data_IF_839686282610
#
_entry.id   IF_839686282610
#
_cell.length_a   1.000
_cell.length_b   1.000
_cell.length_c   1.000
_cell.angle_alpha   90.00
_cell.angle_beta   90.00
_cell.angle_gamma   90.00
#
_symmetry.space_group_name_H-M   'P 1'
#
loop_
_entity.id
_entity.type
_entity.pdbx_description
1 polymer ?
#
# COMPACT_ATOMS: atom_id res chain seq x y z
N UNK A 1 -19.34 -2.54 53.91
CA UNK A 1 -20.07 -1.58 52.66
C UNK A 1 -19.18 -1.03 51.52
N UNK A 2 -19.13 0.21 52.06
CA UNK A 2 -18.07 0.94 51.02
C UNK A 2 -16.57 0.66 50.07
N UNK A 3 -15.97 -0.65 51.13
CA UNK A 3 -14.93 -0.87 50.46
C UNK A 3 -14.93 -2.21 49.72
N UNK A 4 -16.12 -2.91 49.57
CA UNK A 4 -16.50 -3.97 48.65
C UNK A 4 -16.95 -3.88 47.40
N UNK A 5 -17.73 -2.35 47.40
CA UNK A 5 -18.31 -1.56 46.31
C UNK A 5 -16.71 -1.14 45.32
N UNK A 6 -15.51 -0.64 46.33
CA UNK A 6 -14.60 -0.24 45.74
C UNK A 6 -13.65 -1.38 44.85
N UNK A 7 -13.81 -2.34 45.77
CA UNK A 7 -12.60 -3.54 44.94
C UNK A 7 -13.21 -3.98 44.00
N UNK A 8 -14.95 -4.10 44.61
CA UNK A 8 -15.59 -4.79 42.58
C UNK A 8 -15.58 -3.86 41.49
N UNK A 9 -15.30 -2.01 41.86
CA UNK A 9 -14.77 -1.16 40.88
C UNK A 9 -13.88 -1.76 39.78
N UNK A 10 -13.11 -1.41 40.73
CA UNK A 10 -11.61 -1.78 40.40
C UNK A 10 -11.05 -3.33 39.71
N UNK A 11 -11.69 -4.28 40.24
CA UNK A 11 -11.70 -5.96 39.49
C UNK A 11 -12.31 -5.57 37.88
N UNK A 12 -13.21 -4.87 37.84
CA UNK A 12 -14.36 -4.61 36.46
C UNK A 12 -13.36 -3.70 35.34
N UNK A 13 -12.61 -3.25 36.02
CA UNK A 13 -11.37 -2.06 35.02
C UNK A 13 -10.42 -2.70 34.45
N UNK A 14 -9.96 -3.73 35.27
CA UNK A 14 -9.13 -4.42 34.96
C UNK A 14 -9.21 -5.68 33.66
N UNK A 15 -10.53 -5.48 33.13
CA UNK A 15 -10.88 -7.06 32.00
C UNK A 15 -11.13 -5.80 30.51
N UNK A 16 -10.99 -4.83 30.36
CA UNK A 16 -11.39 -3.92 29.73
C UNK A 16 -10.60 -3.86 28.17
N UNK A 17 -9.34 -4.63 27.67
CA UNK A 17 -8.52 -4.40 26.43
C UNK A 17 -8.66 -5.63 25.80
N UNK A 18 -8.96 -6.44 25.54
CA UNK A 18 -9.12 -7.09 24.23
C UNK A 18 -8.76 -6.46 22.54
N UNK A 19 -7.58 -5.69 22.12
CA UNK A 19 -7.24 -5.35 21.40
C UNK A 19 -7.31 -6.74 19.99
N UNK A 20 -8.25 -6.13 18.91
CA UNK A 20 -8.11 -6.70 17.41
C UNK A 20 -6.96 -6.33 16.99
N UNK A 21 -5.87 -6.63 16.40
CA UNK A 21 -4.72 -6.47 15.66
C UNK A 21 -5.00 -6.96 14.21
N UNK A 22 -4.64 -6.36 12.92
CA UNK A 22 -4.67 -6.37 11.60
C UNK A 22 -3.75 -7.32 10.94
N UNK A 23 -3.68 -9.06 10.77
CA UNK A 23 -2.38 -9.43 10.34
C UNK A 23 -2.60 -8.53 9.10
N UNK A 24 -1.18 -8.82 8.33
CA UNK A 24 -0.42 -8.61 7.01
C UNK A 24 0.46 -9.72 7.38
N UNK A 25 1.22 -9.58 5.96
CA UNK A 25 2.08 -10.76 5.38
C UNK A 25 3.41 -10.04 4.64
N UNK A 26 4.48 -10.25 4.79
CA UNK A 26 5.79 -9.86 4.67
C UNK A 26 6.64 -11.03 3.89
N UNK A 27 7.33 -10.93 3.11
CA UNK A 27 8.31 -11.64 3.16
C UNK A 27 9.75 -11.77 3.34
N UNK A 28 10.23 -13.09 3.32
CA UNK A 28 11.84 -13.05 4.06
C UNK A 28 12.65 -11.56 3.62
N UNK A 29 12.91 -11.24 2.52
CA UNK A 29 14.39 -10.26 2.10
C UNK A 29 13.24 -9.04 2.18
N UNK A 30 11.93 -8.85 1.78
CA UNK A 30 11.57 -7.83 1.01
C UNK A 30 11.06 -6.55 2.41
N UNK A 31 10.96 -5.51 2.01
CA UNK A 31 10.87 -4.25 2.36
C UNK A 31 9.40 -3.98 2.65
N UNK A 32 8.09 -4.43 2.11
CA UNK A 32 6.87 -4.34 1.65
C UNK A 32 6.23 -5.61 2.33
N UNK A 33 4.94 -5.02 3.12
CA UNK A 33 3.67 -5.63 3.65
C UNK A 33 2.57 -5.96 2.40
N UNK A 34 2.12 -7.04 2.65
CA UNK A 34 1.50 -7.88 1.69
C UNK A 34 -0.07 -8.08 1.99
N UNK A 35 -1.26 -8.50 1.09
CA UNK A 35 -2.54 -9.21 1.44
C UNK A 35 -1.67 -10.71 1.56
N UNK A 36 -2.74 -11.72 2.05
CA UNK A 36 -2.51 -12.97 2.32
C UNK A 36 -2.66 -13.58 0.90
N UNK A 37 -2.60 -13.21 -0.26
CA UNK A 37 -3.01 -13.44 -1.64
C UNK A 37 -2.74 -13.10 -2.47
N UNK A 38 -1.05 -12.46 -2.08
CA UNK A 38 -0.03 -11.59 -2.65
C UNK A 38 0.97 -12.73 -3.76
N UNK A 39 1.03 -12.50 -5.42
CA UNK A 39 1.63 -13.15 -6.05
C UNK A 39 3.32 -13.18 -5.52
N UNK A 40 3.70 -12.00 -4.46
CA UNK A 40 4.76 -11.98 -4.19
C UNK A 40 5.34 -13.08 -3.14
N UNK A 41 4.18 -13.82 -2.64
CA UNK A 41 4.27 -14.17 -0.95
C UNK A 41 4.38 -16.07 -1.27
N UNK A 42 4.68 -16.16 -2.73
CA UNK A 42 4.32 -17.72 -3.35
C UNK A 42 5.46 -18.71 -2.44
N UNK A 43 7.19 -17.88 -2.28
CA UNK A 43 7.85 -18.15 -1.37
C UNK A 43 7.93 -18.58 -0.26
N UNK A 44 7.65 -17.15 0.39
CA UNK A 44 7.94 -16.65 1.38
C UNK A 44 7.13 -16.34 1.94
N UNK A 45 6.24 -16.80 3.00
CA UNK A 45 5.19 -15.49 3.53
C UNK A 45 4.98 -15.78 5.26
N UNK A 46 5.33 -14.60 5.77
CA UNK A 46 5.46 -14.33 6.87
C UNK A 46 4.42 -13.67 7.81
N UNK A 47 3.52 -14.06 8.71
CA UNK A 47 2.51 -13.24 8.74
C UNK A 47 2.84 -11.92 10.41
N UNK A 48 2.77 -10.75 10.22
CA UNK A 48 2.86 -9.63 10.84
C UNK A 48 1.95 -8.57 11.12
N UNK A 49 1.53 -8.04 12.45
CA UNK A 49 0.84 -7.19 12.61
C UNK A 49 0.80 -5.74 11.45
N UNK A 50 -0.17 -5.68 11.21
CA UNK A 50 -0.24 -4.28 10.59
C UNK A 50 0.75 -2.97 11.06
N UNK A 51 0.29 -2.56 12.27
CA UNK A 51 1.12 -1.54 13.03
C UNK A 51 2.52 -2.05 13.09
N UNK A 52 2.69 -2.99 13.53
CA UNK A 52 3.93 -3.45 13.85
C UNK A 52 5.10 -3.58 12.54
N UNK A 53 4.28 -3.55 11.39
CA UNK A 53 5.40 -3.84 9.89
C UNK A 53 5.51 -1.89 9.83
N UNK A 54 4.06 -0.98 10.27
CA UNK A 54 4.26 0.03 9.69
C UNK A 54 5.74 0.90 10.72
N UNK A 55 5.91 0.44 11.85
CA UNK A 55 6.61 0.56 12.64
C UNK A 55 8.08 0.24 12.54
N UNK A 56 8.11 -0.88 11.75
CA UNK A 56 9.55 -1.18 11.49
C UNK A 56 9.36 -0.73 10.03
N UNK A 57 9.15 0.38 9.60
CA UNK A 57 9.23 0.48 8.46
C UNK A 57 8.40 -0.11 7.13
N UNK A 58 7.90 -1.03 6.72
CA UNK A 58 7.81 -1.46 5.96
C UNK A 58 6.38 -0.67 5.27
N UNK A 59 6.50 -0.91 3.82
CA UNK A 59 6.12 -0.02 2.82
C UNK A 59 4.81 -0.82 2.61
N UNK A 60 3.34 -0.33 2.20
CA UNK A 60 2.54 -1.29 1.30
C UNK A 60 3.08 -1.93 0.29
N UNK A 61 2.57 -2.92 -0.19
CA UNK A 61 2.54 -3.58 -1.44
C UNK A 61 1.55 -2.53 -2.76
N UNK A 62 2.83 -1.85 -3.91
CA UNK A 62 1.44 -1.08 -4.75
C UNK A 62 0.64 -1.58 -5.63
N UNK A 63 0.69 -3.31 -5.56
CA UNK A 63 -0.40 -4.29 -6.02
C UNK A 63 -1.44 -4.88 -5.73
N UNK A 64 -0.83 -5.33 -4.27
CA UNK A 64 -1.84 -5.74 -3.22
C UNK A 64 -2.79 -4.42 -2.74
N UNK A 65 -2.41 -2.88 -2.90
CA UNK A 65 -2.49 -1.75 -1.95
C UNK A 65 -3.28 -2.13 -1.01
N UNK A 66 -2.51 -3.03 0.00
CA UNK A 66 -3.51 -2.86 1.69
C UNK A 66 -3.80 -1.99 2.11
N UNK A 67 -4.98 -1.87 2.28
CA UNK A 67 -5.11 -0.28 3.26
C UNK A 67 -5.28 -0.09 4.66
N UNK A 68 -4.17 0.67 5.26
CA UNK A 68 -3.39 0.87 6.40
C UNK A 68 -4.87 1.28 7.41
N UNK A 69 -6.19 0.82 7.24
CA UNK A 69 -7.11 1.42 7.83
C UNK A 69 -8.02 0.89 7.65
N UNK A 70 -8.99 0.38 9.18
CA UNK A 70 -9.93 -0.72 9.29
C UNK A 70 -10.92 -0.63 8.19
N UNK A 71 -11.06 -1.50 7.78
CA UNK A 71 -12.06 -2.50 6.56
C UNK A 71 -11.73 -3.66 6.73
N UNK A 72 -12.34 -4.26 7.64
CA UNK A 72 -13.06 -5.85 7.86
C UNK A 72 -13.67 -6.34 6.49
N UNK A 73 -13.22 -7.52 5.88
CA UNK A 73 -13.54 -8.07 4.57
C UNK A 73 -14.71 -8.78 4.77
N UNK A 74 -15.59 -8.36 3.92
CA UNK A 74 -17.14 -8.57 3.11
C UNK A 74 -17.03 -8.68 2.27
N UNK A 75 -16.82 -9.82 1.39
CA UNK A 75 -17.22 -10.12 -0.03
C UNK A 75 -18.83 -10.08 -0.06
N UNK A 76 -19.77 -8.94 -0.68
CA UNK A 76 -20.39 -8.87 -1.27
C UNK A 76 -20.43 -7.99 -2.42
N UNK A 77 -21.31 -8.66 -3.18
CA UNK A 77 -21.41 -7.57 -5.16
C UNK A 77 -22.72 -7.15 -5.07
N UNK A 78 -22.18 -5.23 -5.33
CA UNK A 78 -22.92 -4.84 -6.39
C UNK A 78 -22.25 -3.79 -6.20
N UNK A 79 -21.56 -3.68 -7.56
CA UNK A 79 -22.29 -2.70 -8.90
C UNK A 79 -22.79 -1.61 -8.48
N UNK A 80 -21.99 -0.48 -9.60
CA UNK A 80 -22.35 1.41 -10.30
C UNK A 80 -21.90 2.40 -9.05
N UNK A 81 -20.79 3.09 -9.45
CA UNK A 81 -20.50 3.84 -10.70
C UNK A 81 -19.38 4.93 -10.54
N UNK A 82 -17.99 4.53 -11.15
CA UNK A 82 -16.82 5.63 -11.35
C UNK A 82 -16.50 6.03 -10.01
N UNK A 83 -15.07 6.06 -9.64
CA UNK A 83 -14.42 7.11 -9.49
C UNK A 83 -12.81 6.69 -9.90
N UNK A 84 -12.60 5.99 -11.20
CA UNK A 84 -11.14 5.85 -11.78
C UNK A 84 -10.50 6.88 -11.25
N UNK A 85 -9.68 6.64 -9.62
CA UNK A 85 -8.47 7.58 -9.63
C UNK A 85 -6.92 6.94 -10.15
N UNK A 86 -7.01 7.33 -11.62
CA UNK A 86 -6.21 7.05 -12.60
C UNK A 86 -5.01 7.85 -11.66
N UNK A 87 -3.96 7.21 -11.62
CA UNK A 87 -2.93 7.71 -11.00
C UNK A 87 -2.14 8.35 -12.39
N UNK A 88 -2.93 9.58 -12.92
CA UNK A 88 -2.35 10.34 -14.07
C UNK A 88 -1.38 10.17 -14.17
N UNK A 89 -0.16 9.48 -15.09
CA UNK A 89 0.89 10.47 -15.54
C UNK A 89 0.52 11.83 -16.41
N UNK A 90 1.09 12.69 -16.22
CA UNK A 90 0.37 13.98 -16.37
C UNK A 90 1.51 14.14 -17.91
N UNK A 91 0.64 13.36 -18.79
CA UNK A 91 0.91 12.72 -19.97
C UNK A 91 0.44 14.54 -21.16
N UNK A 92 1.60 15.12 -21.59
CA UNK A 92 1.25 16.40 -21.88
C UNK A 92 0.92 16.32 -22.65
N UNK A 93 -0.56 17.53 -23.06
CA UNK A 93 -1.32 17.74 -23.88
C UNK A 93 -0.60 17.59 -25.31
N UNK A 94 0.78 18.77 -25.06
CA UNK A 94 1.32 18.53 -26.67
C UNK A 94 2.28 17.86 -26.57
N UNK A 95 2.62 17.01 -27.42
CA UNK A 95 3.80 16.56 -27.88
C UNK A 95 5.33 16.95 -28.14
N UNK A 96 6.16 17.37 -26.83
CA UNK A 96 7.52 17.80 -27.34
C UNK A 96 8.40 16.92 -27.27
N UNK A 97 9.60 17.12 -28.34
CA UNK A 97 10.14 16.38 -28.58
C UNK A 97 11.10 16.38 -27.73
N UNK A 98 11.76 14.93 -27.85
CA UNK A 98 12.67 13.94 -26.92
C UNK A 98 13.74 14.94 -26.57
N UNK A 99 14.62 15.15 -25.48
CA UNK A 99 15.31 15.77 -24.71
C UNK A 99 16.74 14.70 -24.49
N UNK A 100 16.70 13.92 -24.83
CA UNK A 100 17.92 12.30 -24.77
C UNK A 100 18.77 12.27 -25.97
N UNK A 101 19.94 12.33 -26.22
CA UNK A 101 21.12 11.86 -27.17
C UNK A 101 21.04 10.88 -27.65
N UNK A 102 21.23 10.44 -28.81
CA UNK A 102 21.40 8.50 -29.78
C UNK A 102 22.91 8.45 -29.02
N UNK A 103 23.54 7.10 -29.35
CA UNK A 103 24.82 7.04 -28.87
C UNK A 103 25.81 7.37 -29.91
N UNK A 104 25.39 7.94 -31.13
CA UNK A 104 25.95 8.54 -31.80
C UNK A 104 26.25 10.03 -31.53
N UNK A 105 25.65 10.24 -30.33
CA UNK A 105 25.63 11.53 -30.15
C UNK A 105 24.43 13.26 -30.39
N UNK A 106 23.63 12.82 -31.37
CA UNK A 106 22.88 12.82 -31.98
C UNK A 106 21.55 13.24 -31.31
N UNK A 107 20.84 14.36 -31.27
CA UNK A 107 19.79 14.69 -30.31
C UNK A 107 18.74 14.14 -31.11
N UNK A 108 18.07 12.93 -29.93
CA UNK A 108 16.54 12.04 -30.82
C UNK A 108 15.74 13.24 -31.04
N UNK A 109 15.17 12.68 -32.48
CA UNK A 109 14.09 12.89 -33.23
C UNK A 109 12.95 12.88 -32.71
N UNK A 110 12.63 12.16 -31.81
CA UNK A 110 11.09 11.46 -31.73
C UNK A 110 10.50 12.34 -30.98
N UNK A 111 9.14 12.42 -30.46
CA UNK A 111 7.90 13.18 -29.96
C UNK A 111 7.70 12.37 -28.72
N UNK A 112 7.45 13.23 -27.36
CA UNK A 112 7.15 12.20 -26.48
C UNK A 112 5.93 13.18 -25.53
N UNK A 113 5.17 12.56 -25.10
CA UNK A 113 4.29 13.44 -23.77
C UNK A 113 4.65 12.82 -22.71
N UNK A 114 5.49 11.79 -22.46
CA UNK A 114 6.18 11.37 -21.13
C UNK A 114 6.32 12.70 -20.75
N UNK A 115 6.23 13.09 -18.99
CA UNK A 115 6.41 14.04 -18.51
C UNK A 115 8.07 14.69 -18.25
N UNK A 116 9.08 12.73 -18.35
CA UNK A 116 10.17 12.96 -17.77
C UNK A 116 11.21 13.70 -19.10
N UNK A 117 10.53 14.05 -20.29
CA UNK A 117 10.47 14.42 -21.48
C UNK A 117 11.34 13.62 -22.30
N UNK A 118 12.06 12.53 -21.93
CA UNK A 118 12.12 11.68 -22.99
C UNK A 118 11.16 10.17 -23.52
N UNK A 119 11.49 9.99 -24.98
CA UNK A 119 10.92 8.65 -25.48
C UNK A 119 11.07 7.50 -24.94
N UNK A 120 10.34 6.26 -25.12
CA UNK A 120 10.65 4.86 -24.69
C UNK A 120 11.86 4.06 -24.63
N UNK A 121 12.97 4.99 -25.76
CA UNK A 121 14.13 4.38 -26.24
C UNK A 121 15.33 4.79 -25.28
N UNK A 122 15.32 6.05 -24.21
CA UNK A 122 16.44 6.54 -23.46
C UNK A 122 15.86 6.86 -22.15
#
# INVERSE_FOLDING_TARGET
MKQLKLLLFFLTLAFSSVTLAQAVYTTQTGEKYHKSNCQYLKHSKKEIDLKKAISLGYIACKICKPIANNSQGSASKAKIITSKVKTNSSKKTIATQCTAKTQAGKRCKRKTKNSSGRCYQH
#
